data_IF_158668008759
#
_entry.id   IF_158668008759
#
_cell.length_a   1.000
_cell.length_b   1.000
_cell.length_c   1.000
_cell.angle_alpha   90.00
_cell.angle_beta   90.00
_cell.angle_gamma   90.00
#
_symmetry.space_group_name_H-M   'P 1'
#
loop_
_entity.id
_entity.type
_entity.pdbx_description
1 polymer ?
#
# COMPACT_ATOMS: atom_id res chain seq x y z
N UNK A 1 38.43 -26.42 -0.43
CA UNK A 1 37.71 -26.23 -2.16
C UNK A 1 36.41 -24.92 -0.81
N UNK A 2 36.19 -23.96 -2.21
CA UNK A 2 35.08 -23.33 -1.91
C UNK A 2 33.70 -23.73 -2.68
N UNK A 3 32.88 -24.13 -1.48
CA UNK A 3 30.99 -24.27 -2.49
C UNK A 3 30.94 -23.26 -3.23
N UNK A 4 30.64 -23.67 -4.64
CA UNK A 4 29.69 -22.54 -5.07
C UNK A 4 28.20 -22.92 -4.86
N UNK A 5 27.34 -22.46 -4.08
CA UNK A 5 26.49 -22.63 -4.16
C UNK A 5 25.59 -22.31 -5.29
N UNK A 6 25.31 -23.15 -5.94
CA UNK A 6 24.36 -22.72 -7.32
C UNK A 6 23.21 -22.97 -6.44
N UNK A 7 22.82 -21.44 -6.74
CA UNK A 7 21.26 -21.05 -6.54
C UNK A 7 20.67 -21.65 -7.54
N UNK A 8 19.69 -22.28 -7.53
CA UNK A 8 18.32 -22.98 -8.51
C UNK A 8 18.44 -21.61 -9.33
N UNK A 9 18.31 -21.60 -10.35
CA UNK A 9 18.10 -20.80 -11.32
C UNK A 9 16.46 -19.90 -11.88
N UNK A 10 15.23 -20.38 -11.21
CA UNK A 10 14.36 -20.32 -10.66
C UNK A 10 14.08 -19.21 -9.80
N UNK A 11 14.58 -19.46 -8.66
CA UNK A 11 14.67 -18.94 -7.32
C UNK A 11 15.03 -17.13 -7.62
N UNK A 12 16.19 -17.01 -8.43
CA UNK A 12 16.99 -15.83 -8.79
C UNK A 12 16.00 -15.02 -9.88
N UNK A 13 15.27 -15.50 -10.85
CA UNK A 13 14.36 -15.14 -11.50
C UNK A 13 13.15 -15.03 -10.96
N UNK A 14 12.88 -15.55 -9.97
CA UNK A 14 11.27 -15.20 -9.28
C UNK A 14 11.75 -14.35 -8.49
N UNK A 15 12.72 -14.02 -7.30
CA UNK A 15 13.32 -12.65 -6.83
C UNK A 15 12.96 -11.58 -7.44
N UNK A 16 14.13 -11.93 -9.10
CA UNK A 16 14.46 -10.73 -10.10
C UNK A 16 12.79 -10.29 -10.62
N UNK A 17 11.88 -11.16 -10.79
CA UNK A 17 10.80 -10.56 -11.16
C UNK A 17 9.94 -9.82 -10.11
N UNK A 18 10.07 -10.26 -8.75
CA UNK A 18 9.55 -9.79 -7.79
C UNK A 18 10.10 -8.25 -7.09
N UNK A 19 11.79 -8.01 -7.30
CA UNK A 19 12.34 -6.59 -7.55
C UNK A 19 11.92 -6.02 -8.31
N UNK A 20 11.87 -6.21 -9.72
CA UNK A 20 11.79 -5.28 -10.79
C UNK A 20 9.95 -5.49 -11.00
N UNK A 21 9.39 -6.01 -10.21
CA UNK A 21 7.68 -5.56 -9.73
C UNK A 21 7.66 -4.13 -9.17
N UNK A 22 8.40 -4.83 -7.65
CA UNK A 22 8.37 -3.29 -6.65
C UNK A 22 9.25 -2.36 -7.17
N UNK A 23 10.27 -2.62 -8.08
CA UNK A 23 10.67 -1.31 -8.83
C UNK A 23 9.57 -0.80 -9.67
N UNK A 24 8.70 -1.24 -10.71
CA UNK A 24 7.66 -1.23 -11.33
C UNK A 24 6.74 -0.35 -10.18
N UNK A 25 6.61 -0.41 -9.04
CA UNK A 25 5.56 0.36 -8.31
C UNK A 25 6.62 1.15 -7.60
N UNK A 26 7.64 1.13 -7.33
CA UNK A 26 8.67 2.62 -6.76
C UNK A 26 8.40 3.67 -8.27
N UNK A 27 8.94 2.94 -9.47
CA UNK A 27 8.87 3.84 -10.81
C UNK A 27 7.42 4.93 -11.26
N UNK A 28 6.30 3.58 -10.31
CA UNK A 28 5.19 4.53 -11.07
C UNK A 28 4.74 5.74 -9.89
N UNK A 29 5.66 5.01 -8.62
CA UNK A 29 5.28 6.84 -7.01
C UNK A 29 6.56 7.80 -7.60
N UNK A 30 7.56 7.31 -8.52
CA UNK A 30 8.27 8.75 -9.20
C UNK A 30 7.95 9.26 -10.18
N UNK A 31 7.07 9.10 -11.18
CA UNK A 31 6.38 9.27 -11.85
C UNK A 31 5.35 10.53 -11.77
N UNK A 32 5.00 10.82 -10.51
CA UNK A 32 4.42 11.73 -9.39
C UNK A 32 5.12 13.07 -9.41
N UNK A 33 5.63 13.23 -10.72
CA UNK A 33 6.62 14.81 -10.34
C UNK A 33 5.22 16.58 -10.37
N UNK A 34 3.97 16.21 -10.05
CA UNK A 34 3.38 17.10 -9.66
C UNK A 34 2.44 17.06 -8.39
N UNK A 35 2.84 18.32 -7.84
CA UNK A 35 1.82 18.34 -6.49
C UNK A 35 0.54 18.27 -7.38
N UNK A 36 -0.11 17.37 -6.89
CA UNK A 36 -1.71 17.19 -6.97
C UNK A 36 -2.45 18.81 -7.03
N UNK A 37 -3.73 19.18 -7.92
CA UNK A 37 -3.91 21.04 -7.50
C UNK A 37 -4.53 21.25 -6.08
N UNK A 38 -3.34 22.59 -5.78
CA UNK A 38 -4.22 22.78 -4.48
C UNK A 38 -5.70 22.72 -3.91
N UNK A 39 -6.58 22.06 -3.45
CA UNK A 39 -8.13 22.07 -2.98
C UNK A 39 -8.32 23.30 -1.73
N UNK A 40 -7.24 23.50 -1.20
CA UNK A 40 -7.94 24.30 -0.62
C UNK A 40 -7.38 23.61 1.29
N UNK A 41 -6.52 24.17 1.97
CA UNK A 41 -6.45 23.77 3.44
C UNK A 41 -4.87 24.16 3.80
N UNK A 42 -4.31 24.00 4.84
CA UNK A 42 -3.22 24.16 5.56
C UNK A 42 -1.97 23.64 5.06
N UNK A 43 -1.96 24.05 3.89
CA UNK A 43 -0.83 22.57 2.89
C UNK A 43 0.91 22.05 3.31
N UNK A 44 1.58 22.84 3.80
CA UNK A 44 2.67 22.42 4.04
C UNK A 44 2.67 21.39 5.00
N UNK A 45 1.91 21.35 6.17
CA UNK A 45 2.23 20.16 7.08
C UNK A 45 1.28 18.95 7.13
N UNK A 46 0.24 19.40 5.75
CA UNK A 46 -0.63 18.36 5.40
C UNK A 46 -0.06 17.12 4.79
N UNK A 47 0.97 17.87 3.42
CA UNK A 47 1.99 17.15 2.46
C UNK A 47 2.97 16.17 3.44
N UNK A 48 3.69 16.94 4.09
CA UNK A 48 4.47 16.12 4.74
C UNK A 48 4.33 14.83 5.81
N UNK A 49 3.00 15.12 6.31
CA UNK A 49 2.27 13.62 6.51
C UNK A 49 1.72 13.27 5.96
N UNK A 50 1.57 13.26 4.46
CA UNK A 50 1.20 12.18 3.86
C UNK A 50 2.43 11.23 3.20
N UNK A 51 3.39 12.44 2.98
CA UNK A 51 4.93 11.85 2.35
C UNK A 51 5.47 10.73 3.69
N UNK A 52 5.23 11.45 4.95
CA UNK A 52 5.72 10.32 5.83
C UNK A 52 4.89 9.24 6.02
N UNK A 53 3.92 9.09 6.22
CA UNK A 53 2.69 8.16 6.25
C UNK A 53 3.09 7.22 5.41
N UNK A 54 3.53 7.78 3.63
CA UNK A 54 3.25 6.70 2.95
C UNK A 54 4.38 6.15 2.99
N UNK A 55 5.72 6.92 3.22
CA UNK A 55 7.16 6.26 3.20
C UNK A 55 7.20 4.90 4.61
N UNK A 56 6.80 5.33 5.72
CA UNK A 56 6.33 4.30 6.89
C UNK A 56 5.35 2.85 5.86
N UNK A 57 4.46 3.37 5.91
CA UNK A 57 3.66 2.42 5.12
C UNK A 57 4.45 1.13 4.12
N UNK A 58 5.60 2.05 3.72
CA UNK A 58 5.90 1.21 2.58
C UNK A 58 7.19 0.56 3.03
N UNK A 59 7.49 1.32 4.11
CA UNK A 59 8.70 0.04 4.82
C UNK A 59 8.20 -1.05 5.88
N UNK A 60 6.79 -0.53 6.25
CA UNK A 60 5.94 -1.72 6.68
C UNK A 60 5.72 -3.10 5.45
N UNK A 61 5.59 -2.80 4.25
CA UNK A 61 5.37 -3.33 3.53
C UNK A 61 6.81 -4.15 3.39
N UNK A 62 8.03 -3.65 3.22
CA UNK A 62 8.84 -4.47 2.71
C UNK A 62 9.35 -5.17 4.12
N UNK A 63 8.80 -5.10 4.94
CA UNK A 63 8.92 -5.80 6.11
C UNK A 63 8.00 -7.12 5.58
N UNK A 64 7.24 -7.02 5.22
CA UNK A 64 6.12 -8.27 5.01
C UNK A 64 6.57 -9.02 3.90
N UNK A 65 7.26 -8.24 2.96
CA UNK A 65 8.04 -9.31 1.48
C UNK A 65 9.10 -10.13 2.46
N UNK A 66 9.93 -9.32 3.54
CA UNK A 66 11.08 -10.00 4.15
C UNK A 66 10.81 -11.30 5.43
N UNK A 67 9.16 -10.77 5.90
CA UNK A 67 8.50 -11.90 6.58
C UNK A 67 7.97 -13.39 5.30
N UNK A 68 7.50 -13.00 4.15
CA UNK A 68 7.47 -13.58 3.26
C UNK A 68 8.85 -14.58 3.09
N UNK A 69 9.29 -14.33 2.47
CA UNK A 69 10.84 -14.99 2.35
C UNK A 69 11.31 -15.47 3.26
N UNK A 70 11.13 -14.83 4.45
CA UNK A 70 12.01 -16.37 5.59
C UNK A 70 10.68 -17.01 5.78
N UNK A 71 9.03 -17.24 5.54
CA UNK A 71 8.22 -18.38 5.29
C UNK A 71 8.64 -19.08 4.51
N UNK A 72 9.05 -18.62 3.17
CA UNK A 72 9.54 -18.80 2.14
C UNK A 72 10.22 -20.31 1.92
N UNK A 73 11.58 -19.96 2.53
CA UNK A 73 12.52 -20.49 2.47
C UNK A 73 12.80 -21.46 3.95
N UNK A 74 12.05 -20.88 4.96
CA UNK A 74 11.72 -21.94 6.06
C UNK A 74 11.18 -22.83 6.16
N UNK A 75 10.33 -23.48 5.16
CA UNK A 75 9.45 -24.51 4.56
C UNK A 75 10.71 -25.55 4.42
N UNK A 76 11.52 -25.09 3.47
CA UNK A 76 12.70 -26.10 3.64
C UNK A 76 13.63 -26.29 4.78
N UNK A 77 14.09 -25.67 5.41
CA UNK A 77 15.51 -25.24 6.23
C UNK A 77 14.39 -24.51 7.62
N UNK A 78 14.16 -25.15 8.85
CA UNK A 78 13.99 -25.33 9.96
C UNK A 78 13.32 -23.50 10.09
N UNK A 79 12.51 -22.92 10.26
CA UNK A 79 11.63 -21.67 10.22
C UNK A 79 12.07 -21.27 11.27
N UNK A 80 12.76 -19.55 11.24
CA UNK A 80 13.00 -18.64 12.35
C UNK A 80 11.99 -17.93 12.72
N UNK A 81 11.70 -18.61 13.72
CA UNK A 81 10.38 -17.81 14.51
C UNK A 81 10.75 -16.28 15.12
N UNK A 82 11.86 -16.66 15.77
CA UNK A 82 13.02 -14.99 16.32
C UNK A 82 12.53 -14.17 15.17
N UNK A 83 13.24 -14.39 14.09
CA UNK A 83 13.05 -13.63 13.17
C UNK A 83 12.02 -12.80 12.68
N UNK A 84 11.28 -13.96 12.15
CA UNK A 84 9.63 -13.62 11.89
C UNK A 84 8.61 -13.01 12.79
N UNK A 85 8.43 -13.15 13.79
CA UNK A 85 8.49 -12.41 15.14
C UNK A 85 8.62 -11.05 14.65
N UNK A 86 9.97 -11.21 15.19
CA UNK A 86 10.60 -9.54 15.01
C UNK A 86 10.64 -8.48 13.42
N UNK A 87 10.33 -8.92 12.48
CA UNK A 87 9.56 -8.28 11.19
C UNK A 87 8.08 -8.18 11.28
N UNK A 88 7.29 -8.86 11.99
CA UNK A 88 5.84 -8.98 12.20
C UNK A 88 5.74 -7.99 13.12
N UNK A 89 6.30 -7.65 14.19
CA UNK A 89 6.56 -6.81 15.27
C UNK A 89 6.28 -4.98 14.55
N UNK A 90 7.94 -5.42 13.59
CA UNK A 90 8.14 -4.11 13.24
C UNK A 90 7.26 -3.51 11.99
N UNK A 91 6.24 -4.74 11.21
CA UNK A 91 5.94 -4.02 10.45
C UNK A 91 4.54 -3.40 10.65
N UNK A 92 4.06 -4.18 12.27
CA UNK A 92 2.67 -3.81 12.70
C UNK A 92 2.93 -2.49 13.39
N UNK A 93 4.03 -1.85 14.04
CA UNK A 93 4.45 -0.63 14.61
C UNK A 93 4.65 0.30 13.81
N UNK A 94 5.36 0.12 12.36
CA UNK A 94 5.17 1.08 10.89
C UNK A 94 3.60 1.23 10.75
N UNK A 95 2.94 0.09 10.36
CA UNK A 95 1.54 0.46 10.03
C UNK A 95 0.87 1.38 11.26
N UNK A 96 0.31 0.86 12.35
CA UNK A 96 0.17 1.68 13.55
C UNK A 96 0.60 3.37 13.13
N UNK A 97 2.10 3.55 13.18
CA UNK A 97 2.28 4.88 12.91
C UNK A 97 2.07 5.38 11.40
N UNK A 98 1.99 4.98 10.70
CA UNK A 98 1.55 5.45 9.38
C UNK A 98 0.15 5.72 9.68
N UNK A 99 -1.09 4.97 10.12
CA UNK A 99 -2.17 4.94 10.28
C UNK A 99 -2.52 5.78 10.99
N UNK A 100 -2.07 6.19 11.81
CA UNK A 100 -2.16 7.69 12.86
C UNK A 100 -2.07 8.68 11.71
N UNK A 101 -0.91 8.89 11.00
CA UNK A 101 -0.49 9.73 9.89
C UNK A 101 -1.84 10.09 9.05
N UNK A 102 -2.07 9.21 8.44
CA UNK A 102 -3.62 8.95 7.78
C UNK A 102 -4.81 9.71 8.67
N UNK A 103 -4.84 9.26 9.22
CA UNK A 103 -6.20 9.67 10.51
C UNK A 103 -6.40 10.96 10.49
N UNK A 104 -4.88 11.77 10.68
CA UNK A 104 -4.96 13.22 11.11
C UNK A 104 -4.82 13.91 9.35
N UNK A 105 -4.24 13.38 8.42
CA UNK A 105 -4.87 13.84 7.21
C UNK A 105 -6.06 13.83 6.95
N UNK A 106 -6.65 13.24 7.25
CA UNK A 106 -8.44 12.62 7.11
C UNK A 106 -9.19 13.45 8.31
N UNK A 107 -8.76 13.59 9.39
CA UNK A 107 -9.56 15.00 10.16
C UNK A 107 -9.24 15.88 9.45
N UNK A 108 -8.40 16.69 9.08
CA UNK A 108 -8.21 17.82 8.44
C UNK A 108 -8.92 18.47 6.96
N UNK A 109 -9.19 17.11 6.41
CA UNK A 109 -9.56 17.18 4.94
C UNK A 109 -11.14 17.08 5.18
N UNK A 110 -11.75 16.21 6.41
CA UNK A 110 -13.00 16.26 6.59
C UNK A 110 -13.97 17.63 6.88
N UNK A 111 -13.44 18.47 7.41
CA UNK A 111 -13.62 19.98 7.93
C UNK A 111 -12.95 21.02 6.95
N UNK A 112 -12.55 20.68 5.81
CA UNK A 112 -12.12 21.82 4.59
C UNK A 112 -13.13 21.93 3.50
N UNK A 113 -12.59 23.34 3.37
CA UNK A 113 -13.88 23.69 2.42
C UNK A 113 -12.72 23.17 1.08
N UNK A 114 -13.23 23.23 -0.32
CA UNK A 114 -13.32 22.62 -0.67
C UNK A 114 -13.62 23.61 -2.56
N UNK A 115 -12.89 23.81 -2.94
CA UNK A 115 -12.74 24.59 -4.40
C UNK A 115 -13.88 23.92 -5.05
N UNK A 116 -15.29 24.59 -5.36
CA UNK A 116 -16.35 23.75 -6.14
C UNK A 116 -16.14 23.48 -7.69
N UNK A 117 -15.25 24.46 -8.37
CA UNK A 117 -15.28 23.84 -10.00
C UNK A 117 -14.15 22.80 -9.77
N UNK A 118 -13.14 22.45 -8.94
CA UNK A 118 -12.48 21.40 -8.50
C UNK A 118 -13.33 20.05 -7.89
N UNK A 119 -14.43 20.24 -7.61
CA UNK A 119 -15.17 18.94 -6.62
C UNK A 119 -15.98 18.68 -8.49
N UNK A 120 -16.56 19.91 -8.97
CA UNK A 120 -17.08 19.46 -9.88
C UNK A 120 -16.33 18.87 -11.56
N UNK A 121 -15.09 18.71 -11.51
CA UNK A 121 -14.18 18.23 -12.32
C UNK A 121 -13.82 16.74 -11.45
N UNK A 122 -14.07 16.51 -10.62
CA UNK A 122 -14.16 14.99 -9.83
C UNK A 122 -15.66 14.71 -10.49
N UNK A 123 -16.45 15.35 -10.24
CA UNK A 123 -18.07 14.41 -10.41
C UNK A 123 -18.26 14.38 -11.58
N UNK A 124 -17.33 14.95 -12.93
CA UNK A 124 -17.95 14.69 -14.20
C UNK A 124 -16.31 14.20 -14.81
N UNK A 125 -15.72 13.71 -14.02
CA UNK A 125 -14.25 12.92 -14.67
C UNK A 125 -14.65 11.73 -15.54
N UNK A 126 -14.58 10.87 -16.44
CA UNK A 126 -14.56 9.83 -16.86
C UNK A 126 -13.99 8.96 -16.34
N UNK A 127 -13.81 8.44 -15.14
CA UNK A 127 -13.18 7.03 -14.50
C UNK A 127 -13.40 5.95 -15.64
N UNK A 128 -14.19 5.37 -16.12
CA UNK A 128 -14.09 4.25 -16.81
C UNK A 128 -13.14 4.22 -18.45
N UNK A 129 -13.84 5.63 -18.68
CA UNK A 129 -12.90 5.31 -20.10
C UNK A 129 -11.35 5.44 -19.77
N UNK A 130 -10.77 6.72 -18.50
CA UNK A 130 -10.18 6.92 -18.28
C UNK A 130 -9.33 5.53 -18.14
N UNK A 131 -9.64 4.83 -17.23
CA UNK A 131 -9.29 3.62 -17.06
C UNK A 131 -8.90 2.44 -18.24
N UNK A 132 -10.03 2.29 -18.80
CA UNK A 132 -9.74 1.57 -20.06
C UNK A 132 -8.23 2.40 -21.06
N UNK A 133 -8.80 3.26 -21.36
CA UNK A 133 -7.63 4.46 -22.02
C UNK A 133 -5.89 3.73 -21.39
N UNK A 134 -5.75 3.83 -20.59
CA UNK A 134 -4.65 3.84 -19.72
C UNK A 134 -4.21 2.82 -19.26
N UNK A 135 -5.16 0.99 -19.45
CA UNK A 135 -4.96 0.23 -19.32
C UNK A 135 -4.93 0.11 -17.71
N UNK A 136 -5.58 0.66 -17.03
CA UNK A 136 -5.81 0.53 -15.55
C UNK A 136 -6.76 -0.57 -15.18
N UNK A 137 -6.83 -1.14 -14.38
CA UNK A 137 -7.88 -2.41 -13.72
C UNK A 137 -8.87 -1.30 -13.25
N UNK A 138 -10.55 -1.61 -14.58
CA UNK A 138 -11.12 -1.04 -14.09
C UNK A 138 -11.99 -1.25 -12.84
N UNK A 139 -12.10 -2.33 -12.36
CA UNK A 139 -12.39 -2.54 -11.14
C UNK A 139 -12.05 -1.92 -9.89
N UNK A 140 -10.77 -1.25 -9.75
CA UNK A 140 -10.15 -0.56 -8.77
C UNK A 140 -10.86 0.78 -9.00
N UNK A 141 -10.57 1.00 -10.00
CA UNK A 141 -11.41 2.47 -10.41
C UNK A 141 -12.27 3.15 -10.07
N UNK A 142 -13.36 1.73 -10.64
CA UNK A 142 -14.81 2.02 -9.93
C UNK A 142 -14.82 2.02 -8.62
N UNK A 143 -14.04 1.58 -7.86
CA UNK A 143 -13.93 1.75 -6.47
C UNK A 143 -13.60 3.09 -6.25
N UNK A 144 -12.55 3.65 -6.47
CA UNK A 144 -11.93 4.97 -6.67
C UNK A 144 -13.22 5.81 -7.05
N UNK A 145 -13.99 6.13 -8.03
CA UNK A 145 -15.16 6.98 -8.74
C UNK A 145 -16.68 6.47 -7.32
N UNK A 146 -16.60 5.37 -6.55
CA UNK A 146 -17.72 5.78 -5.43
C UNK A 146 -17.57 6.76 -4.72
N UNK A 147 -16.56 6.88 -4.25
CA UNK A 147 -16.72 8.25 -3.15
C UNK A 147 -15.98 9.25 -4.16
N UNK A 148 -14.93 9.91 -5.29
CA UNK A 148 -14.57 10.82 -5.92
C UNK A 148 -15.74 11.35 -7.08
N UNK A 149 -16.47 10.43 -7.71
CA UNK A 149 -17.72 10.87 -8.56
C UNK A 149 -19.17 11.50 -7.60
N UNK A 150 -18.63 11.51 -6.17
CA UNK A 150 -19.98 11.96 -5.01
C UNK A 150 -18.95 13.38 -4.68
N UNK A 151 -17.86 13.97 -5.25
CA UNK A 151 -16.93 15.06 -4.22
C UNK A 151 -16.45 14.52 -3.25
N UNK A 152 -16.47 13.05 -2.60
CA UNK A 152 -16.38 12.43 -1.32
C UNK A 152 -14.58 12.47 -1.15
N UNK A 153 -13.85 13.81 -1.18
CA UNK A 153 -12.69 13.72 -0.65
C UNK A 153 -12.24 13.05 0.38
N UNK A 154 -13.04 13.37 1.53
CA UNK A 154 -12.41 12.21 3.08
C UNK A 154 -13.09 10.57 2.78
N UNK A 155 -13.91 10.45 1.73
CA UNK A 155 -14.20 8.88 1.56
C UNK A 155 -13.20 8.19 1.15
N UNK A 156 -11.87 9.04 0.13
CA UNK A 156 -11.20 8.21 -0.25
C UNK A 156 -9.96 7.94 0.68
N UNK A 157 -9.94 8.64 1.21
CA UNK A 157 -9.19 8.49 2.88
C UNK A 157 -9.25 7.71 4.11
N UNK A 158 -10.73 7.56 4.36
CA UNK A 158 -11.24 6.64 4.85
C UNK A 158 -10.86 5.40 4.57
N UNK A 159 -11.17 4.94 3.05
CA UNK A 159 -11.56 3.66 2.33
C UNK A 159 -9.76 3.45 2.18
N UNK A 160 -8.67 4.03 2.25
CA UNK A 160 -7.04 3.95 2.57
C UNK A 160 -7.29 3.78 3.80
N UNK A 161 -7.85 4.19 5.03
CA UNK A 161 -7.58 4.22 6.76
C UNK A 161 -7.80 2.61 6.87
N UNK A 162 -8.92 2.15 6.03
CA UNK A 162 -9.50 0.69 6.21
C UNK A 162 -9.29 -0.29 5.59
N UNK A 163 -8.02 0.06 4.44
CA UNK A 163 -7.19 -0.75 3.79
C UNK A 163 -6.35 -0.96 5.16
N UNK A 164 -5.61 -0.10 5.63
CA UNK A 164 -4.19 -0.20 6.41
C UNK A 164 -4.85 -1.06 7.78
N UNK A 165 -6.10 -0.52 8.25
CA UNK A 165 -6.28 -1.37 9.42
C UNK A 165 -6.65 -2.59 9.18
N UNK A 166 -7.08 -3.53 8.09
CA UNK A 166 -7.17 -4.55 7.14
C UNK A 166 -5.85 -5.56 7.24
N UNK A 167 -4.99 -4.64 7.30
CA UNK A 167 -3.13 -5.27 6.60
C UNK A 167 -2.92 -5.27 8.51
N UNK A 168 -2.99 -4.57 9.15
CA UNK A 168 -2.88 -4.73 10.69
C UNK A 168 -3.46 -6.03 11.01
N UNK A 169 -4.55 -6.30 10.72
CA UNK A 169 -5.35 -7.26 11.59
C UNK A 169 -4.62 -8.27 10.74
N UNK A 170 -4.44 -8.23 9.67
CA UNK A 170 -4.04 -9.73 9.06
C UNK A 170 -2.58 -9.96 9.32
N UNK A 171 -1.00 -8.81 9.28
CA UNK A 171 -0.15 -9.07 10.11
C UNK A 171 -0.31 -9.89 12.02
N UNK A 172 -1.32 -9.04 12.58
CA UNK A 172 -1.93 -9.81 13.92
C UNK A 172 -1.73 -10.94 14.02
N UNK A 173 -2.36 -11.69 13.16
CA UNK A 173 -2.86 -13.18 12.85
C UNK A 173 -1.54 -13.48 12.70
N UNK A 174 -0.92 -13.74 11.51
CA UNK A 174 0.47 -13.84 11.19
C UNK A 174 1.47 -14.16 12.35
N UNK A 175 1.01 -13.10 13.55
CA UNK A 175 2.23 -12.72 14.55
C UNK A 175 1.65 -13.50 15.61
N UNK A 176 0.25 -14.32 15.72
CA UNK A 176 -0.08 -14.53 17.00
C UNK A 176 0.28 -16.24 16.36
N UNK A 177 -0.08 -16.64 15.13
CA UNK A 177 1.00 -18.06 15.02
C UNK A 177 2.47 -18.50 14.91
N UNK A 178 3.42 -17.44 14.85
CA UNK A 178 4.39 -17.18 15.31
C UNK A 178 5.07 -17.80 16.94
N UNK A 179 3.94 -16.57 17.82
CA UNK A 179 4.10 -17.08 18.96
C UNK A 179 3.56 -18.65 19.48
N UNK A 180 2.65 -19.05 18.86
CA UNK A 180 2.61 -20.40 19.33
C UNK A 180 2.88 -21.43 18.48
N UNK A 181 4.98 -20.93 18.15
CA UNK A 181 5.78 -22.19 17.41
C UNK A 181 5.04 -22.29 15.88
N UNK A 182 3.85 -21.94 15.22
CA UNK A 182 3.33 -22.53 14.07
C UNK A 182 3.79 -21.02 13.07
N UNK A 183 4.50 -22.40 12.12
CA UNK A 183 5.04 -21.39 10.98
C UNK A 183 4.14 -20.55 10.20
N UNK A 184 3.62 -19.48 9.80
CA UNK A 184 2.89 -19.10 8.79
C UNK A 184 2.26 -19.76 7.83
N UNK A 185 0.96 -19.97 7.15
CA UNK A 185 0.53 -20.70 6.13
C UNK A 185 1.24 -19.50 5.31
N UNK A 186 1.84 -19.99 4.12
CA UNK A 186 1.93 -19.17 3.00
C UNK A 186 1.17 -18.29 2.17
N UNK A 187 -0.46 -19.07 2.37
CA UNK A 187 -1.27 -18.29 1.81
C UNK A 187 -2.00 -16.98 2.41
N UNK A 188 -1.49 -17.26 4.14
CA UNK A 188 -1.58 -16.19 4.46
C UNK A 188 -1.01 -14.87 4.45
N UNK A 189 0.45 -15.10 3.88
CA UNK A 189 1.19 -14.33 3.89
C UNK A 189 0.72 -13.36 2.44
N UNK A 190 1.05 -14.34 1.82
CA UNK A 190 0.29 -14.08 0.21
C UNK A 190 -1.22 -13.37 -0.14
N UNK A 191 -2.22 -13.46 1.35
CA UNK A 191 -3.47 -12.30 1.33
C UNK A 191 -2.50 -11.22 1.81
N UNK A 192 -2.00 -11.07 2.99
CA UNK A 192 -1.24 -9.88 3.46
C UNK A 192 -1.05 -9.23 1.98
N UNK A 193 0.15 -9.47 1.13
CA UNK A 193 0.46 -9.13 0.16
C UNK A 193 -0.42 -8.60 -0.53
N UNK A 194 -1.54 -9.24 -0.78
CA UNK A 194 -2.65 -8.93 -1.93
C UNK A 194 -3.20 -7.70 -1.28
N UNK A 195 -3.40 -7.42 0.34
CA UNK A 195 -4.32 -6.29 1.10
C UNK A 195 -3.34 -5.27 0.92
N UNK A 196 -1.72 -5.52 0.86
CA UNK A 196 -0.92 -4.31 0.48
C UNK A 196 -1.10 -3.71 -1.08
N UNK A 197 -1.05 -4.46 -1.75
CA UNK A 197 -1.13 -4.39 -3.26
C UNK A 197 -2.60 -3.36 -3.63
N UNK A 198 -3.65 -4.21 -3.41
CA UNK A 198 -5.32 -3.23 -3.01
C UNK A 198 -5.37 -1.72 -2.69
N UNK A 199 -4.40 -1.99 -1.45
CA UNK A 199 -3.99 -0.04 -0.68
C UNK A 199 -3.27 0.45 -1.77
N UNK A 200 -2.13 0.48 -2.25
CA UNK A 200 -1.05 0.66 -3.32
C UNK A 200 -1.98 0.96 -4.51
N UNK A 201 -2.55 -0.13 -5.18
CA UNK A 201 -3.34 0.01 -6.41
C UNK A 201 -4.80 1.22 -6.04
N UNK A 202 -5.89 1.63 -4.91
CA UNK A 202 -6.28 2.16 -4.61
C UNK A 202 -6.14 4.00 -4.63
N UNK A 203 -4.78 3.94 -3.75
CA UNK A 203 -4.69 5.59 -3.57
C UNK A 203 -3.73 5.49 -4.79
N UNK A 204 -3.05 4.86 -5.84
CA UNK A 204 -2.47 5.69 -6.96
C UNK A 204 -3.59 5.92 -8.18
N UNK A 205 -4.49 5.00 -7.66
CA UNK A 205 -5.70 5.37 -9.08
C UNK A 205 -6.17 6.35 -8.74
N UNK A 206 -6.50 6.89 -7.13
CA UNK A 206 -7.08 7.78 -6.56
C UNK A 206 -6.66 9.31 -7.01
N UNK A 207 -4.87 9.02 -6.73
CA UNK A 207 -4.09 10.24 -6.64
C UNK A 207 -3.92 10.90 -8.61
N UNK A 208 -4.24 9.58 -9.64
CA UNK A 208 -4.25 9.65 -10.70
C UNK A 208 -5.38 10.63 -11.21
N UNK A 209 -6.52 10.25 -10.95
CA UNK A 209 -7.97 11.08 -10.78
C UNK A 209 -7.60 13.13 -10.65
N UNK A 210 -7.14 13.20 -9.55
CA UNK A 210 -6.76 14.26 -8.84
C UNK A 210 -5.59 15.20 -9.97
N UNK A 211 -4.71 14.65 -10.72
CA UNK A 211 -4.06 15.02 -11.50
C UNK A 211 -4.64 15.20 -12.99
N UNK A 212 -5.68 14.01 -13.03
CA UNK A 212 -6.35 14.08 -14.76
C UNK A 212 -7.90 14.53 -15.19
N UNK A 213 -8.48 15.23 -13.97
CA UNK A 213 -9.70 15.92 -13.09
C UNK A 213 -9.55 16.98 -13.16
#
# INVERSE_FOLDING_TARGET
>A
MKQNKVFPAGKVVLTGLILATIFTYLHALVLMNGIPPYLGGDGKAIESRVMKATSIFLESNADAFLLFSEVETGYEADFDFKRGGELADSAIEKLACSREHYAQVLAVAAVSEYDAAALERLRCFDYRGFATKNNLLVAVMERVAKNLSNGDIPGVLRRNLAHVDQIILGMQKIRELMQQGICPPIESIWKLLQNYSDAILYGNYATLVFYNA
#
